data_IF_915875328437
#
_entry.id   IF_915875328437
#
_cell.length_a   1.000
_cell.length_b   1.000
_cell.length_c   1.000
_cell.angle_alpha   90.00
_cell.angle_beta   90.00
_cell.angle_gamma   90.00
#
_symmetry.space_group_name_H-M   'P 1'
#
loop_
_entity.id
_entity.type
_entity.pdbx_description
1 polymer ?
#
# COMPACT_ATOMS: atom_id res chain seq x y z
N UNK A 1 -3.35 -37.04 -18.95
CA UNK A 1 -4.53 -36.87 -18.83
C UNK A 1 -4.92 -35.69 -18.64
N UNK A 2 -5.70 -35.18 -19.33
CA UNK A 2 -6.04 -33.42 -19.73
C UNK A 2 -7.09 -33.17 -19.04
N UNK A 3 -6.90 -32.06 -17.95
CA UNK A 3 -7.56 -31.16 -16.97
C UNK A 3 -7.55 -29.92 -16.77
N UNK A 4 -8.85 -29.60 -16.36
CA UNK A 4 -8.89 -27.88 -16.33
C UNK A 4 -8.97 -27.76 -14.67
N UNK A 5 -8.14 -27.12 -13.90
CA UNK A 5 -8.20 -26.80 -12.50
C UNK A 5 -8.79 -25.39 -12.06
N UNK A 6 -9.49 -25.18 -11.66
CA UNK A 6 -9.97 -24.02 -10.94
C UNK A 6 -8.75 -23.34 -9.67
N UNK A 7 -9.02 -22.17 -9.56
CA UNK A 7 -7.74 -21.96 -9.11
C UNK A 7 -8.66 -20.76 -8.01
N UNK A 8 -8.75 -20.92 -6.71
CA UNK A 8 -10.17 -20.32 -6.16
C UNK A 8 -9.00 -19.41 -4.55
N UNK A 9 -9.43 -18.59 -4.44
CA UNK A 9 -8.84 -18.14 -2.90
C UNK A 9 -8.68 -19.34 -1.60
N UNK A 10 -9.44 -20.17 -2.06
CA UNK A 10 -9.82 -21.19 -1.00
C UNK A 10 -8.61 -22.56 -1.27
N UNK A 11 -8.11 -22.33 -2.30
CA UNK A 11 -7.26 -23.73 -2.94
C UNK A 11 -7.21 -23.45 -4.35
N UNK A 12 -7.12 -25.30 -4.71
CA UNK A 12 -7.43 -25.40 -6.20
C UNK A 12 -8.65 -26.34 -5.92
N UNK A 13 -9.39 -26.47 -6.98
CA UNK A 13 -10.28 -27.30 -7.32
C UNK A 13 -10.16 -28.19 -8.59
N UNK A 14 -10.63 -29.40 -8.61
CA UNK A 14 -10.39 -29.76 -10.02
C UNK A 14 -12.03 -29.32 -10.90
N UNK A 15 -12.09 -28.87 -11.88
CA UNK A 15 -13.12 -28.10 -13.03
C UNK A 15 -13.54 -29.44 -13.91
N UNK A 16 -12.73 -29.79 -14.69
CA UNK A 16 -13.08 -30.72 -15.69
C UNK A 16 -12.33 -31.63 -15.83
N UNK A 17 -12.33 -32.58 -16.12
CA UNK A 17 -11.41 -33.80 -17.76
C UNK A 17 -12.05 -33.63 -18.59
N UNK A 18 -11.05 -33.16 -19.78
CA UNK A 18 -11.38 -32.32 -21.20
C UNK A 18 -11.57 -34.35 -21.96
N UNK A 19 -10.60 -35.10 -21.58
CA UNK A 19 -10.46 -36.35 -22.38
C UNK A 19 -11.63 -36.81 -23.25
N UNK A 20 -12.75 -36.54 -22.62
CA UNK A 20 -13.57 -37.00 -23.40
C UNK A 20 -14.82 -36.62 -23.91
N UNK A 21 -14.74 -35.29 -24.14
CA UNK A 21 -15.11 -34.27 -25.18
C UNK A 21 -14.22 -33.75 -26.26
N UNK A 22 -14.78 -33.45 -27.46
CA UNK A 22 -14.16 -32.52 -28.67
C UNK A 22 -14.16 -31.27 -28.06
N UNK A 23 -15.34 -30.73 -27.56
CA UNK A 23 -15.69 -29.24 -27.04
C UNK A 23 -15.67 -29.14 -25.89
N UNK A 24 -15.28 -27.83 -25.16
CA UNK A 24 -15.72 -27.58 -23.89
C UNK A 24 -15.45 -25.66 -23.47
N UNK A 25 -17.06 -25.08 -23.67
CA UNK A 25 -17.35 -23.91 -23.25
C UNK A 25 -17.16 -23.64 -22.21
N UNK A 26 -16.89 -22.57 -21.87
CA UNK A 26 -16.71 -21.62 -20.80
C UNK A 26 -17.78 -19.87 -20.69
N UNK A 27 -18.18 -20.18 -20.06
CA UNK A 27 -19.22 -19.18 -19.57
C UNK A 27 -20.35 -18.79 -18.63
N UNK A 28 -21.16 -17.62 -18.62
CA UNK A 28 -22.24 -17.41 -17.38
C UNK A 28 -23.64 -18.06 -18.05
N UNK A 29 -23.75 -18.08 -19.19
CA UNK A 29 -25.05 -18.90 -19.95
C UNK A 29 -25.05 -20.25 -19.38
N UNK A 30 -26.40 -20.93 -19.39
CA UNK A 30 -26.22 -22.08 -18.81
C UNK A 30 -26.05 -23.44 -19.68
N UNK A 31 -26.25 -22.83 -20.83
CA UNK A 31 -25.44 -24.29 -22.10
C UNK A 31 -24.26 -24.43 -21.96
N UNK A 32 -23.29 -23.42 -21.57
CA UNK A 32 -21.54 -23.22 -21.63
C UNK A 32 -21.37 -25.20 -20.21
N UNK A 33 -20.48 -25.60 -20.77
CA UNK A 33 -19.97 -26.77 -19.95
C UNK A 33 -19.58 -26.46 -18.49
N UNK A 34 -18.63 -25.22 -18.35
CA UNK A 34 -18.36 -24.63 -17.47
C UNK A 34 -19.17 -23.32 -17.01
N UNK A 35 -20.34 -23.28 -16.02
CA UNK A 35 -20.72 -22.48 -15.96
C UNK A 35 -20.19 -21.64 -14.45
N UNK A 36 -20.35 -19.87 -14.97
CA UNK A 36 -19.75 -19.28 -14.30
C UNK A 36 -20.91 -18.30 -14.05
N UNK A 37 -21.20 -17.86 -12.34
CA UNK A 37 -22.13 -16.77 -12.00
C UNK A 37 -21.45 -15.30 -12.16
N UNK A 38 -20.00 -14.90 -12.46
CA UNK A 38 -19.39 -13.73 -12.19
C UNK A 38 -19.86 -13.05 -13.50
N UNK A 39 -20.11 -11.51 -12.72
CA UNK A 39 -20.19 -10.22 -13.69
C UNK A 39 -19.34 -10.29 -15.09
N UNK A 40 -17.84 -9.97 -14.21
CA UNK A 40 -16.67 -10.17 -15.33
C UNK A 40 -17.06 -11.15 -16.69
N UNK A 41 -17.71 -12.31 -16.41
CA UNK A 41 -17.16 -13.50 -17.53
C UNK A 41 -18.64 -13.07 -18.14
N UNK A 42 -18.38 -13.09 -19.88
CA UNK A 42 -18.91 -12.98 -20.68
C UNK A 42 -20.17 -14.42 -20.84
N UNK A 43 -21.49 -14.19 -21.39
CA UNK A 43 -22.51 -15.33 -21.63
C UNK A 43 -21.82 -16.50 -22.64
N UNK A 44 -21.32 -16.15 -23.23
CA UNK A 44 -20.11 -17.56 -23.74
C UNK A 44 -18.80 -16.51 -24.02
N UNK A 45 -17.20 -17.87 -23.10
CA UNK A 45 -16.58 -16.59 -22.87
C UNK A 45 -15.68 -16.68 -23.58
N UNK A 46 -15.03 -18.19 -23.76
CA UNK A 46 -14.09 -19.28 -24.42
C UNK A 46 -14.90 -20.50 -24.72
N UNK A 47 -14.22 -20.83 -25.88
CA UNK A 47 -14.09 -22.55 -26.26
C UNK A 47 -12.78 -22.87 -26.49
N UNK A 48 -12.57 -23.99 -26.07
CA UNK A 48 -11.62 -25.24 -25.92
C UNK A 48 -11.93 -26.50 -27.06
N UNK A 49 -11.57 -26.48 -28.29
CA UNK A 49 -11.39 -27.90 -29.19
C UNK A 49 -10.69 -28.43 -29.19
N UNK A 50 -10.79 -29.94 -29.30
CA UNK A 50 -9.55 -31.00 -29.25
C UNK A 50 -9.21 -30.75 -30.82
N UNK A 51 -7.60 -30.81 -30.62
CA UNK A 51 -7.05 -30.91 -31.78
C UNK A 51 -6.23 -32.05 -32.28
N UNK A 52 -5.85 -32.54 -33.39
CA UNK A 52 -4.50 -33.37 -34.12
C UNK A 52 -4.01 -33.85 -32.38
N UNK A 53 -3.10 -32.76 -32.27
CA UNK A 53 -2.34 -33.15 -30.80
C UNK A 53 -2.81 -31.41 -29.88
N UNK A 54 -3.73 -32.38 -28.82
CA UNK A 54 -3.60 -31.42 -27.88
C UNK A 54 -4.99 -30.37 -27.92
N UNK A 55 -4.81 -29.57 -27.97
CA UNK A 55 -5.98 -28.59 -27.39
C UNK A 55 -5.96 -27.39 -27.87
N UNK A 56 -7.19 -26.69 -28.58
CA UNK A 56 -6.19 -25.17 -28.72
C UNK A 56 -7.92 -23.85 -28.21
N UNK A 57 -7.68 -23.30 -27.69
CA UNK A 57 -8.04 -22.02 -27.27
C UNK A 57 -8.77 -20.84 -28.28
N UNK A 58 -10.03 -20.40 -27.89
CA UNK A 58 -10.63 -19.58 -28.80
C UNK A 58 -10.85 -18.77 -27.82
N UNK A 59 -11.34 -16.92 -27.66
CA UNK A 59 -11.51 -16.15 -26.72
C UNK A 59 -12.98 -15.77 -27.57
N UNK A 60 -14.24 -15.80 -27.23
CA UNK A 60 -15.76 -15.87 -27.99
C UNK A 60 -16.26 -14.70 -28.37
N UNK A 61 -15.10 -13.33 -27.96
CA UNK A 61 -15.32 -12.60 -28.23
C UNK A 61 -16.09 -11.64 -26.99
N UNK A 62 -15.43 -11.77 -26.01
CA UNK A 62 -15.81 -11.90 -24.44
C UNK A 62 -15.12 -10.37 -24.05
N UNK A 63 -16.09 -10.02 -23.03
CA UNK A 63 -16.19 -8.17 -23.33
C UNK A 63 -14.43 -8.02 -22.28
N UNK A 64 -14.18 -8.67 -21.34
CA UNK A 64 -12.66 -8.73 -20.81
C UNK A 64 -12.01 -9.18 -21.37
N UNK A 65 -11.79 -10.15 -22.27
CA UNK A 65 -11.11 -10.89 -22.66
C UNK A 65 -10.33 -12.26 -22.09
N UNK A 66 -9.56 -12.74 -22.61
CA UNK A 66 -9.34 -13.95 -22.46
C UNK A 66 -7.62 -14.05 -22.82
N UNK A 67 -6.69 -14.86 -21.30
CA UNK A 67 -4.81 -14.54 -21.32
C UNK A 67 -4.36 -15.65 -20.81
N UNK A 68 -3.25 -16.26 -21.89
CA UNK A 68 -2.63 -17.70 -21.70
C UNK A 68 -1.42 -16.71 -21.27
N UNK A 69 -1.13 -17.58 -20.07
CA UNK A 69 0.37 -17.14 -19.05
C UNK A 69 0.73 -15.65 -19.33
N UNK A 70 -0.81 -15.08 -18.85
CA UNK A 70 -0.31 -13.32 -19.30
C UNK A 70 -0.28 -12.76 -21.01
N UNK A 71 -0.25 -13.64 -21.70
CA UNK A 71 -0.30 -13.19 -23.27
C UNK A 71 -1.89 -13.33 -23.84
N UNK A 72 -2.38 -11.91 -24.20
CA UNK A 72 -4.03 -11.76 -24.61
C UNK A 72 -4.36 -12.98 -25.90
N UNK A 73 -5.36 -13.72 -25.84
CA UNK A 73 -5.63 -14.74 -26.76
C UNK A 73 -6.02 -14.12 -27.95
N UNK A 74 -5.84 -13.73 -29.08
CA UNK A 74 -6.72 -13.22 -29.92
C UNK A 74 -6.59 -14.61 -30.98
N UNK A 75 -8.11 -15.03 -31.70
CA UNK A 75 -7.90 -16.09 -32.52
C UNK A 75 -7.71 -17.25 -31.60
N UNK A 76 -7.52 -18.68 -32.37
CA UNK A 76 -7.51 -19.91 -31.61
C UNK A 76 -5.98 -20.10 -31.76
N UNK A 77 -5.72 -20.48 -30.12
CA UNK A 77 -4.27 -20.91 -29.47
C UNK A 77 -4.13 -21.95 -29.21
N UNK A 78 -3.15 -22.62 -29.89
CA UNK A 78 -2.90 -23.82 -29.34
C UNK A 78 -2.56 -24.14 -27.94
N UNK A 79 -3.20 -24.70 -26.56
CA UNK A 79 -2.61 -24.55 -25.07
C UNK A 79 -1.49 -25.83 -25.29
N UNK A 80 -0.74 -25.75 -24.26
CA UNK A 80 0.41 -26.64 -24.31
C UNK A 80 0.88 -26.64 -22.58
N UNK A 81 0.56 -27.24 -21.90
CA UNK A 81 0.20 -27.78 -20.83
C UNK A 81 2.11 -27.89 -19.73
N UNK A 82 1.98 -27.56 -18.83
CA UNK A 82 1.10 -26.53 -18.01
C UNK A 82 1.16 -25.23 -19.00
N UNK A 83 -0.20 -24.64 -18.35
CA UNK A 83 -0.92 -23.13 -18.81
C UNK A 83 -1.82 -22.58 -17.69
N UNK A 84 -1.69 -21.55 -17.33
CA UNK A 84 -2.73 -20.52 -17.20
C UNK A 84 -3.34 -19.71 -18.05
N UNK A 85 -5.22 -20.62 -17.56
CA UNK A 85 -5.68 -19.39 -18.35
C UNK A 85 -6.27 -18.21 -17.28
N UNK A 86 -6.80 -17.02 -18.25
CA UNK A 86 -7.38 -16.28 -16.95
C UNK A 86 -8.96 -15.39 -18.18
N UNK A 87 -9.99 -15.45 -17.30
CA UNK A 87 -10.78 -14.75 -18.06
C UNK A 87 -11.08 -13.78 -17.08
N UNK A 88 -11.23 -12.53 -18.16
CA UNK A 88 -10.95 -11.51 -17.75
C UNK A 88 -9.80 -11.24 -16.72
N UNK A 89 -10.47 -10.58 -15.52
CA UNK A 89 -9.47 -9.98 -14.07
C UNK A 89 -9.52 -10.91 -12.96
N UNK A 90 -10.82 -12.14 -13.09
CA UNK A 90 -10.75 -12.75 -11.68
C UNK A 90 -10.91 -14.23 -11.98
N UNK A 91 -11.07 -14.76 -12.77
CA UNK A 91 -11.24 -16.37 -12.93
C UNK A 91 -9.91 -17.05 -13.57
N UNK A 92 -9.69 -17.39 -12.82
CA UNK A 92 -7.96 -18.02 -13.21
C UNK A 92 -8.25 -19.53 -13.28
N UNK A 93 -7.74 -20.53 -14.37
CA UNK A 93 -7.79 -21.70 -14.57
C UNK A 93 -6.16 -22.18 -15.08
N UNK A 94 -6.05 -23.49 -14.96
CA UNK A 94 -4.70 -24.65 -14.76
C UNK A 94 -5.49 -25.12 -15.48
N UNK A 95 -4.68 -25.36 -16.72
CA UNK A 95 -4.51 -26.35 -18.08
C UNK A 95 -3.42 -27.06 -17.67
N UNK A 96 -3.74 -28.60 -17.44
CA UNK A 96 -2.99 -29.59 -17.11
C UNK A 96 -2.63 -30.82 -17.97
N UNK A 97 -1.86 -31.36 -18.73
CA UNK A 97 -1.49 -32.88 -18.81
C UNK A 97 -0.72 -33.35 -18.08
N UNK A 98 -1.19 -35.00 -16.84
CA UNK A 98 -0.87 -35.72 -16.64
C UNK A 98 0.25 -36.90 -17.79
N UNK A 99 0.54 -36.14 -18.75
CA UNK A 99 0.84 -37.34 -19.57
C UNK A 99 2.74 -36.84 -19.96
N UNK A 100 2.67 -35.02 -20.01
CA UNK A 100 3.71 -34.58 -20.35
C UNK A 100 4.80 -34.71 -19.49
N UNK A 101 5.95 -35.35 -19.96
CA UNK A 101 7.49 -35.01 -19.22
C UNK A 101 7.74 -33.91 -19.15
N UNK A 102 7.66 -32.84 -18.51
CA UNK A 102 8.33 -31.93 -17.81
C UNK A 102 8.50 -31.41 -16.71
N UNK A 103 9.47 -30.50 -16.10
CA UNK A 103 9.68 -30.10 -14.75
C UNK A 103 8.36 -29.12 -14.71
N UNK A 104 8.12 -29.56 -13.15
CA UNK A 104 6.76 -28.82 -12.62
C UNK A 104 7.69 -28.15 -11.60
N UNK A 105 7.70 -26.89 -12.96
CA UNK A 105 8.30 -25.67 -12.36
C UNK A 105 7.02 -25.29 -12.23
N UNK A 106 7.35 -24.39 -10.97
CA UNK A 106 6.74 -23.82 -10.52
C UNK A 106 6.06 -22.57 -10.88
N UNK A 107 5.24 -22.55 -11.07
CA UNK A 107 3.93 -21.31 -11.83
C UNK A 107 3.94 -20.06 -11.40
N UNK A 108 3.99 -19.18 -11.64
CA UNK A 108 3.39 -17.98 -11.09
C UNK A 108 2.35 -18.23 -9.94
N UNK A 109 1.93 -18.18 -8.44
CA UNK A 109 0.92 -18.27 -8.03
C UNK A 109 -0.06 -17.37 -8.60
N UNK A 110 -1.60 -17.55 -8.98
CA UNK A 110 -2.54 -16.31 -9.56
C UNK A 110 -2.53 -15.35 -8.17
N UNK A 111 -2.25 -14.14 -8.99
CA UNK A 111 -2.66 -12.84 -7.90
C UNK A 111 -3.80 -12.69 -7.36
N UNK A 112 -3.45 -13.63 -5.74
CA UNK A 112 -4.63 -13.26 -4.66
C UNK A 112 -5.92 -12.44 -5.11
N UNK A 113 -7.13 -13.38 -5.64
CA UNK A 113 -8.18 -12.73 -5.47
C UNK A 113 -8.56 -11.83 -4.26
N UNK A 114 -8.60 -10.76 -3.82
CA UNK A 114 -8.74 -10.34 -3.14
C UNK A 114 -9.96 -10.63 -2.07
N UNK A 115 -10.02 -11.51 -0.81
CA UNK A 115 -10.64 -12.30 0.42
C UNK A 115 -12.32 -11.69 0.07
N UNK A 116 -13.34 -11.84 0.43
CA UNK A 116 -14.13 -11.01 1.05
C UNK A 116 -14.09 -10.38 2.07
N UNK A 117 -13.03 -10.81 3.26
CA UNK A 117 -12.86 -9.91 3.98
C UNK A 117 -11.54 -8.96 3.54
N UNK A 118 -10.83 -9.06 2.25
CA UNK A 118 -9.97 -7.62 1.95
C UNK A 118 -11.24 -6.81 1.24
N UNK A 119 -12.22 -7.28 0.77
CA UNK A 119 -13.07 -5.97 0.15
C UNK A 119 -13.70 -5.56 1.35
N UNK A 120 -13.89 -6.18 2.52
CA UNK A 120 -15.07 -5.64 3.04
C UNK A 120 -14.12 -4.57 3.89
N UNK A 121 -12.84 -4.83 4.33
CA UNK A 121 -11.66 -4.02 4.72
C UNK A 121 -11.81 -2.85 3.96
N UNK A 122 -11.61 -2.97 2.71
CA UNK A 122 -11.53 -1.19 1.87
C UNK A 122 -12.73 -0.40 1.70
N UNK A 123 -14.04 -0.90 1.96
CA UNK A 123 -15.11 -0.94 2.30
C UNK A 123 -14.90 -0.03 3.76
N UNK A 124 -14.59 -0.65 4.38
CA UNK A 124 -14.77 0.30 6.16
C UNK A 124 -13.53 1.19 5.85
N UNK A 125 -11.83 0.87 5.60
CA UNK A 125 -11.17 1.86 5.47
C UNK A 125 -11.70 3.08 4.18
N UNK A 126 -12.63 3.07 3.59
CA UNK A 126 -13.39 4.50 2.64
C UNK A 126 -14.13 5.15 3.64
N UNK A 127 -15.28 4.22 4.37
CA UNK A 127 -16.32 4.88 4.61
C UNK A 127 -15.05 5.64 6.21
N UNK A 128 -14.53 5.33 7.08
CA UNK A 128 -13.64 5.96 7.84
C UNK A 128 -12.64 7.33 7.71
N UNK A 129 -12.44 7.14 5.96
CA UNK A 129 -11.22 8.12 5.70
C UNK A 129 -12.62 9.14 5.07
N UNK A 130 -13.38 8.85 4.73
CA UNK A 130 -14.67 9.71 4.17
C UNK A 130 -15.37 10.40 5.48
N UNK A 131 -15.26 10.13 6.84
CA UNK A 131 -15.63 10.48 7.90
C UNK A 131 -15.02 10.94 8.66
N UNK A 132 -13.23 11.31 8.49
CA UNK A 132 -12.27 12.29 8.81
C UNK A 132 -12.35 13.47 8.16
N UNK A 133 -12.56 12.71 6.37
CA UNK A 133 -12.21 14.21 5.93
C UNK A 133 -13.33 15.40 5.87
N UNK A 134 -14.87 14.81 6.81
CA UNK A 134 -15.94 15.27 6.73
C UNK A 134 -15.68 16.85 8.34
N UNK A 135 -15.20 15.73 9.40
CA UNK A 135 -14.43 16.41 10.78
C UNK A 135 -13.29 17.26 10.02
N UNK A 136 -12.43 17.29 9.01
CA UNK A 136 -11.36 17.57 9.01
C UNK A 136 -11.81 19.49 8.31
N UNK A 137 -12.61 18.84 7.05
CA UNK A 137 -13.90 20.16 6.55
C UNK A 137 -14.60 20.87 7.12
N UNK A 138 -14.96 20.48 8.66
CA UNK A 138 -15.49 21.97 9.52
C UNK A 138 -14.46 22.86 9.81
N UNK A 139 -13.29 22.79 9.54
CA UNK A 139 -11.68 24.05 10.34
C UNK A 139 -11.45 24.34 9.22
N UNK A 140 -10.84 23.23 7.83
CA UNK A 140 -10.25 23.85 7.14
C UNK A 140 -11.70 23.65 5.66
N UNK A 141 -11.29 24.85 5.12
CA UNK A 141 -12.06 25.09 3.86
C UNK A 141 -10.94 25.64 2.71
N UNK A 142 -11.87 25.33 1.84
CA UNK A 142 -11.08 25.29 0.25
C UNK A 142 -9.40 24.42 0.45
N UNK A 143 -9.38 23.26 0.83
CA UNK A 143 -7.94 22.29 1.04
C UNK A 143 -7.88 20.70 0.79
N UNK A 144 -9.29 21.02 0.25
CA UNK A 144 -9.71 19.03 0.12
C UNK A 144 -8.96 18.70 -0.50
N UNK A 145 -7.98 18.59 -1.70
CA UNK A 145 -7.09 17.99 -2.24
C UNK A 145 -5.55 17.77 -1.50
N UNK A 146 -5.29 18.75 -0.76
CA UNK A 146 -4.01 18.72 0.11
C UNK A 146 -4.57 17.73 1.77
N UNK A 147 -5.88 18.16 1.81
CA UNK A 147 -6.41 17.11 3.16
C UNK A 147 -6.13 15.46 2.79
N UNK A 148 -6.78 15.37 1.31
CA UNK A 148 -6.51 14.09 0.77
C UNK A 148 -5.17 13.35 0.95
N UNK A 149 -4.56 14.28 0.30
CA UNK A 149 -2.96 13.80 -0.09
C UNK A 149 -2.47 13.47 1.23
N UNK A 150 -2.83 14.52 1.90
CA UNK A 150 -2.01 14.02 3.69
C UNK A 150 -2.35 12.61 4.08
N UNK A 151 -3.85 12.16 4.20
CA UNK A 151 -4.33 11.05 4.85
C UNK A 151 -3.81 9.91 3.78
N UNK A 152 -3.19 10.36 2.40
CA UNK A 152 -3.03 9.17 1.72
C UNK A 152 -1.78 8.54 1.93
N UNK A 153 -0.87 9.92 2.35
CA UNK A 153 0.95 9.61 2.85
C UNK A 153 0.66 9.53 4.06
N UNK A 154 -0.01 9.53 5.38
CA UNK A 154 -0.26 8.73 6.52
C UNK A 154 -0.85 7.68 6.43
N UNK A 155 -1.87 7.08 5.99
CA UNK A 155 -2.43 5.78 5.65
C UNK A 155 -1.12 4.68 4.64
N UNK A 156 -0.68 4.93 4.35
CA UNK A 156 0.79 4.43 3.42
C UNK A 156 1.55 4.71 4.23
N UNK A 157 2.05 5.25 5.70
CA UNK A 157 3.24 5.19 6.41
C UNK A 157 3.98 5.84 5.93
N UNK A 158 3.82 6.87 5.43
CA UNK A 158 5.26 7.45 4.88
C UNK A 158 4.98 9.01 5.87
N UNK A 159 5.91 10.08 5.26
CA UNK A 159 6.02 11.40 5.39
C UNK A 159 5.88 12.42 4.43
N UNK A 160 5.10 13.51 4.85
CA UNK A 160 4.82 14.60 3.96
C UNK A 160 5.89 16.20 3.78
N UNK A 161 6.23 16.45 3.16
CA UNK A 161 6.37 17.67 2.69
C UNK A 161 5.62 19.00 2.34
N UNK A 162 5.12 19.87 2.60
CA UNK A 162 4.15 20.61 2.17
C UNK A 162 4.73 22.14 1.84
N UNK A 163 5.23 22.44 0.49
CA UNK A 163 5.97 23.70 -0.11
C UNK A 163 4.90 24.54 -0.33
N UNK A 164 4.80 25.80 0.13
CA UNK A 164 4.49 26.74 0.03
C UNK A 164 4.58 28.51 1.12
N UNK A 165 3.95 29.27 0.80
CA UNK A 165 4.14 30.77 1.01
C UNK A 165 3.58 29.95 2.78
N UNK A 166 4.32 31.11 4.02
CA UNK A 166 3.96 31.10 5.13
C UNK A 166 1.89 31.78 5.09
N UNK A 167 1.41 31.32 6.11
CA UNK A 167 0.02 31.55 6.36
C UNK A 167 -1.35 31.20 5.51
N UNK A 168 -0.63 29.81 4.81
CA UNK A 168 -1.79 29.03 4.16
C UNK A 168 -2.26 27.87 4.70
N UNK A 169 -2.78 28.53 6.55
CA UNK A 169 -2.95 27.13 7.45
C UNK A 169 -2.53 26.23 7.58
N UNK A 170 -1.22 26.28 6.87
CA UNK A 170 -1.18 24.35 7.41
C UNK A 170 -0.81 23.97 8.25
N UNK A 171 -0.35 24.97 9.91
CA UNK A 171 -0.10 24.72 11.00
C UNK A 171 -1.81 23.99 11.40
N UNK A 172 -2.53 24.58 10.78
CA UNK A 172 -3.91 24.65 11.54
C UNK A 172 -4.16 23.06 10.98
N UNK A 173 -4.13 22.85 9.74
CA UNK A 173 -4.48 21.91 8.78
C UNK A 173 -4.15 20.69 9.75
N UNK A 174 -2.38 20.54 9.96
CA UNK A 174 -1.78 19.46 10.29
C UNK A 174 -2.49 19.08 12.20
N UNK A 175 -2.69 20.39 13.08
CA UNK A 175 -3.18 20.11 13.91
C UNK A 175 -4.64 19.68 14.16
N UNK A 176 -5.35 20.14 13.11
CA UNK A 176 -6.81 19.37 13.25
C UNK A 176 -6.87 18.26 12.52
N UNK A 177 -6.00 17.79 11.65
CA UNK A 177 -6.02 16.14 11.62
C UNK A 177 -5.68 15.64 12.83
N UNK A 178 -4.19 16.19 13.67
CA UNK A 178 -4.02 15.31 14.90
C UNK A 178 -5.39 15.06 16.45
N UNK A 179 -5.83 16.25 16.16
CA UNK A 179 -6.75 16.51 16.60
C UNK A 179 -8.43 15.36 16.33
N UNK A 180 -8.40 14.95 15.17
CA UNK A 180 -9.59 14.11 14.58
C UNK A 180 -9.52 12.64 14.70
N UNK A 181 -8.03 12.80 14.25
CA UNK A 181 -7.62 11.19 14.64
C UNK A 181 -6.83 10.70 15.90
N UNK A 182 -6.96 11.79 17.06
CA UNK A 182 -6.41 11.31 18.59
C UNK A 182 -4.87 11.25 18.38
N UNK A 183 -4.35 12.16 17.83
CA UNK A 183 -2.69 11.69 17.67
C UNK A 183 -2.05 12.77 19.21
N UNK A 184 -1.19 12.44 19.74
CA UNK A 184 -0.45 13.24 20.33
C UNK A 184 0.55 14.60 19.12
N UNK A 185 0.26 15.41 19.37
CA UNK A 185 0.82 16.11 18.05
C UNK A 185 2.34 17.28 18.99
N UNK A 186 3.49 17.56 18.25
CA UNK A 186 4.23 18.21 18.30
C UNK A 186 4.32 19.20 17.31
N UNK A 187 4.55 21.00 17.45
CA UNK A 187 5.36 21.11 16.41
C UNK A 187 6.72 21.54 16.47
N UNK A 188 8.18 21.85 16.12
CA UNK A 188 8.68 22.45 15.95
C UNK A 188 8.96 23.34 14.91
N UNK A 189 9.60 24.83 15.37
CA UNK A 189 10.12 25.12 14.46
C UNK A 189 11.74 25.09 14.57
N UNK A 190 11.64 24.74 12.82
CA UNK A 190 13.16 24.77 12.36
C UNK A 190 14.38 26.12 12.19
N UNK A 191 14.87 26.18 12.94
CA UNK A 191 16.20 27.42 13.34
C UNK A 191 17.45 27.98 12.67
N UNK A 192 18.09 28.11 12.18
CA UNK A 192 19.72 27.94 12.41
C UNK A 192 20.29 27.35 13.39
N UNK A 193 20.11 27.65 14.54
CA UNK A 193 20.82 27.07 15.85
C UNK A 193 20.09 25.93 16.06
N UNK A 194 19.09 25.24 16.01
CA UNK A 194 18.31 24.12 16.38
C UNK A 194 19.50 22.74 16.38
N UNK A 195 20.02 22.62 17.18
CA UNK A 195 21.05 21.25 16.95
C UNK A 195 20.37 20.15 17.33
N UNK A 196 20.75 18.69 16.92
CA UNK A 196 20.11 17.39 16.66
C UNK A 196 19.23 17.10 17.87
N UNK A 197 20.13 17.36 19.12
CA UNK A 197 19.58 17.39 20.80
C UNK A 197 18.44 17.81 20.73
N UNK A 198 18.12 18.79 20.05
CA UNK A 198 16.90 19.78 20.57
C UNK A 198 15.60 18.87 20.22
N UNK A 199 16.06 17.82 18.79
CA UNK A 199 14.59 16.68 18.22
C UNK A 199 14.52 15.79 18.70
N UNK A 200 16.24 15.14 19.07
CA UNK A 200 16.19 13.45 19.34
C UNK A 200 16.09 13.79 20.93
N UNK A 201 16.10 14.69 21.76
CA UNK A 201 16.35 14.89 23.26
C UNK A 201 17.74 14.75 23.10
N UNK A 202 17.89 14.88 25.16
CA UNK A 202 19.22 14.48 25.91
C UNK A 202 19.00 13.61 27.22
N UNK A 203 20.76 13.71 27.56
CA UNK A 203 20.93 13.47 28.99
C UNK A 203 21.29 14.38 29.39
N UNK A 204 20.42 14.36 30.64
CA UNK A 204 20.88 15.63 31.50
C UNK A 204 21.39 14.63 33.00
N UNK A 205 21.70 15.53 33.72
CA UNK A 205 22.58 15.12 34.98
C UNK A 205 21.30 15.35 35.79
N UNK A 206 20.42 14.80 36.25
CA UNK A 206 19.41 14.87 37.32
C UNK A 206 20.13 14.77 38.64
N UNK A 207 19.45 15.15 40.20
CA UNK A 207 19.90 14.75 41.36
C UNK A 207 18.93 14.76 42.31
N UNK A 208 19.07 12.67 42.53
CA UNK A 208 17.66 12.45 42.78
C UNK A 208 17.69 13.63 44.15
N UNK A 209 16.77 13.68 44.84
CA UNK A 209 16.03 14.82 46.03
C UNK A 209 15.94 13.97 47.36
N UNK A 210 16.08 12.72 47.52
CA UNK A 210 16.16 11.89 48.75
C UNK A 210 17.73 11.40 48.91
N UNK A 211 18.35 11.29 47.97
CA UNK A 211 19.88 10.80 47.93
C UNK A 211 20.98 11.04 47.73
N UNK A 212 20.79 12.53 47.27
CA UNK A 212 21.27 13.24 46.59
C UNK A 212 22.39 12.36 45.77
N UNK A 213 22.23 11.70 45.17
CA UNK A 213 22.73 10.70 43.98
C UNK A 213 22.91 11.47 42.68
N UNK A 214 23.60 11.78 41.67
CA UNK A 214 23.46 11.95 40.66
C UNK A 214 23.28 11.13 39.63
N UNK A 215 21.96 11.20 38.84
CA UNK A 215 21.92 10.42 37.56
C UNK A 215 21.61 10.72 36.29
N UNK A 216 22.43 10.31 35.26
CA UNK A 216 21.61 10.47 33.75
C UNK A 216 20.16 9.90 33.55
N UNK A 217 19.34 11.12 33.37
CA UNK A 217 18.08 11.33 32.97
C UNK A 217 17.76 11.46 31.39
N UNK A 218 17.30 10.75 30.67
CA UNK A 218 16.53 10.90 29.24
C UNK A 218 15.48 11.84 28.88
N UNK A 219 15.42 13.33 28.51
CA UNK A 219 14.62 13.77 28.48
C UNK A 219 13.85 14.02 27.03
N UNK A 220 13.03 13.72 26.72
CA UNK A 220 12.45 13.01 25.30
C UNK A 220 12.75 14.46 24.58
N UNK A 221 12.91 14.05 23.52
CA UNK A 221 12.84 15.31 22.30
C UNK A 221 11.54 15.47 21.52
N UNK A 222 11.29 16.62 20.94
CA UNK A 222 9.64 16.54 20.47
C UNK A 222 9.15 16.15 19.38
N UNK A 223 10.73 14.62 19.03
CA UNK A 223 10.23 13.58 17.48
C UNK A 223 9.36 12.42 18.75
N UNK A 224 9.16 12.41 20.08
CA UNK A 224 8.21 11.45 20.37
C UNK A 224 7.13 11.89 20.71
N UNK A 225 6.06 11.55 19.96
CA UNK A 225 4.47 12.07 19.31
C UNK A 225 4.37 10.96 18.46
N UNK A 226 3.25 11.05 18.44
CA UNK A 226 2.18 10.54 16.97
C UNK A 226 2.61 11.28 15.49
N UNK A 227 1.93 12.88 15.77
CA UNK A 227 2.13 13.36 14.94
C UNK A 227 3.46 14.93 14.46
N UNK A 228 3.98 14.75 14.44
CA UNK A 228 5.22 16.00 14.26
C UNK A 228 4.95 16.88 12.90
N UNK A 229 4.65 17.99 13.57
CA UNK A 229 4.96 19.62 12.35
C UNK A 229 6.39 19.98 12.52
N UNK A 230 7.12 19.86 11.16
CA UNK A 230 8.80 20.04 11.02
C UNK A 230 8.67 21.51 10.42
N UNK A 231 8.34 22.60 11.23
CA UNK A 231 8.03 24.02 10.33
C UNK A 231 9.47 24.59 9.76
N UNK A 232 9.23 25.02 8.13
CA UNK A 232 10.44 25.73 7.79
C UNK A 232 11.98 24.65 7.83
N UNK A 233 12.07 23.26 7.58
CA UNK A 233 13.01 22.56 7.65
C UNK A 233 14.17 23.18 6.84
N UNK A 234 13.97 23.63 5.75
CA UNK A 234 15.28 24.03 5.51
C UNK A 234 16.01 25.09 6.11
N UNK A 235 15.39 25.22 7.09
CA UNK A 235 16.17 26.74 8.08
C UNK A 235 17.57 26.10 9.34
N UNK A 236 17.79 25.03 9.23
CA UNK A 236 18.78 24.23 9.61
C UNK A 236 19.47 23.71 8.99
N UNK A 237 20.74 23.38 9.72
CA UNK A 237 21.96 22.99 9.22
C UNK A 237 21.50 21.56 8.74
N UNK A 238 22.32 20.87 7.71
CA UNK A 238 22.09 19.55 7.56
C UNK A 238 22.14 18.33 8.30
N UNK A 239 23.04 18.88 9.61
CA UNK A 239 23.53 17.55 10.62
C UNK A 239 22.12 17.69 11.73
N UNK A 240 21.31 18.60 11.68
CA UNK A 240 20.12 18.47 12.15
C UNK A 240 18.69 18.38 11.45
N UNK A 241 18.79 18.39 10.39
CA UNK A 241 17.63 17.58 9.32
C UNK A 241 18.58 16.24 9.50
N UNK A 242 19.09 15.29 8.88
CA UNK A 242 19.69 14.15 9.33
C UNK A 242 19.26 13.46 10.32
N UNK A 243 19.39 14.27 11.72
CA UNK A 243 18.69 13.66 12.92
C UNK A 243 17.28 13.07 12.51
N UNK A 244 16.34 14.62 12.12
CA UNK A 244 15.13 13.83 12.12
C UNK A 244 14.68 13.04 11.01
N UNK A 245 15.59 12.86 9.63
CA UNK A 245 15.14 11.93 9.15
C UNK A 245 16.13 10.72 9.02
N UNK A 246 17.12 10.63 9.97
CA UNK A 246 17.43 8.94 10.21
C UNK A 246 16.03 8.58 11.54
N UNK A 247 15.65 9.40 12.38
CA UNK A 247 14.16 8.85 13.24
C UNK A 247 13.41 8.91 12.32
N UNK A 248 13.06 9.46 11.11
CA UNK A 248 11.91 8.81 10.53
C UNK A 248 11.89 7.33 9.78
N UNK A 249 13.39 7.05 9.07
CA UNK A 249 13.60 5.98 8.75
C UNK A 249 13.85 4.74 9.90
N UNK A 250 14.31 5.00 10.45
CA UNK A 250 14.42 4.28 11.69
C UNK A 250 13.39 3.83 13.07
N UNK A 251 12.06 4.81 12.56
CA UNK A 251 11.09 4.89 13.35
C UNK A 251 11.60 4.64 15.04
N UNK A 252 13.20 4.96 15.46
CA UNK A 252 13.82 4.77 16.55
C UNK A 252 14.82 6.04 16.81
N UNK A 253 15.21 6.28 17.89
CA UNK A 253 16.32 6.82 18.06
C UNK A 253 17.35 6.74 19.53
N UNK A 254 19.04 6.55 18.76
CA UNK A 254 19.75 6.26 19.77
C UNK A 254 20.07 7.09 20.76
N UNK A 255 20.48 7.60 22.05
CA UNK A 255 20.83 8.84 22.62
C UNK A 255 21.53 7.92 23.92
N UNK A 256 23.24 8.22 24.02
CA UNK A 256 23.86 7.90 24.88
C UNK A 256 24.14 6.19 24.32
N UNK A 257 23.73 5.62 25.29
CA UNK A 257 23.81 3.74 25.01
C UNK A 257 22.26 3.32 25.05
N UNK A 258 21.41 4.26 24.87
CA UNK A 258 20.62 3.60 24.87
C UNK A 258 19.30 4.12 24.04
N UNK A 259 18.47 3.06 23.02
CA UNK A 259 17.87 3.38 21.68
C UNK A 259 16.30 3.02 22.19
N UNK A 260 15.56 4.08 21.93
CA UNK A 260 14.22 4.91 22.45
C UNK A 260 13.31 4.26 20.75
N UNK A 261 12.60 3.41 20.99
CA UNK A 261 11.60 3.46 19.68
C UNK A 261 10.59 4.63 20.10
N UNK A 262 9.93 4.98 18.64
CA UNK A 262 9.24 6.34 18.27
C UNK A 262 7.84 5.29 18.32
N UNK A 263 6.54 5.76 19.27
CA UNK A 263 4.89 5.62 19.39
C UNK A 263 4.70 5.30 17.56
N UNK A 264 3.95 4.16 17.31
CA UNK A 264 3.60 4.14 16.25
C UNK A 264 1.77 5.04 16.37
N UNK A 265 1.32 5.23 15.64
CA UNK A 265 1.88 6.06 14.45
C UNK A 265 2.69 7.41 14.39
N UNK A 266 4.08 6.59 14.00
CA UNK A 266 5.14 8.22 13.57
C UNK A 266 4.96 9.13 12.27
N UNK A 267 4.11 9.83 12.10
CA UNK A 267 3.92 10.50 11.01
C UNK A 267 4.67 11.82 11.41
N UNK A 268 5.46 12.29 10.00
CA UNK A 268 6.33 13.89 10.14
C UNK A 268 5.71 14.41 9.09
N UNK A 269 4.73 15.68 8.70
CA UNK A 269 5.24 16.56 7.94
C UNK A 269 5.63 17.36 8.14
N UNK A 270 7.10 17.81 7.30
CA UNK A 270 7.51 19.08 7.31
C UNK A 270 6.93 20.08 6.25
N UNK A 271 7.68 21.07 6.42
CA UNK A 271 7.32 22.28 5.28
C UNK A 271 8.14 23.35 5.11
N UNK A 272 8.24 23.73 3.85
CA UNK A 272 9.42 24.56 3.16
C UNK A 272 8.57 25.52 2.54
N UNK A 273 9.48 26.41 2.29
CA UNK A 273 9.20 28.09 2.25
C UNK A 273 9.57 27.96 0.63
N UNK A 274 9.51 27.77 -0.37
CA UNK A 274 10.05 28.13 -1.61
C UNK A 274 10.90 29.47 -1.97
N UNK A 275 10.32 30.66 -1.46
CA UNK A 275 10.87 31.56 -1.97
C UNK A 275 12.28 32.15 -0.77
N UNK A 276 12.57 31.64 0.26
CA UNK A 276 13.53 31.39 1.01
C UNK A 276 14.94 31.02 0.78
N UNK A 277 15.61 32.29 0.48
CA UNK A 277 16.97 31.63 -0.28
C UNK A 277 18.43 32.11 1.11
N UNK A 278 17.80 33.05 1.71
CA UNK A 278 18.68 33.30 2.76
C UNK A 278 18.91 32.04 3.74
N UNK A 279 19.54 31.60 4.57
CA UNK A 279 20.08 31.06 5.66
C UNK A 279 19.41 29.74 4.99
N UNK A 280 18.90 29.32 4.27
CA UNK A 280 18.34 27.88 3.92
C UNK A 280 19.19 26.40 3.24
N UNK A 281 19.34 25.73 3.71
CA UNK A 281 20.02 24.34 3.42
C UNK A 281 19.23 23.55 2.57
N UNK A 282 19.00 23.11 1.41
CA UNK A 282 18.66 22.24 0.80
C UNK A 282 18.44 20.55 1.50
N UNK A 283 17.12 20.35 1.36
CA UNK A 283 16.92 18.66 1.92
C UNK A 283 17.99 17.73 0.72
N UNK A 284 18.56 16.96 1.40
CA UNK A 284 19.43 15.69 1.05
C UNK A 284 18.88 14.80 -0.02
#
# INVERSE_FOLDING_TARGET
>A
MTRLILQAPDGEKPLAELDARQTFTIGRAADNDARFTDPAISSHHLRLDRAAHGWTLADLDSANGTTINGIPVTGAVALTAPAMIVLGEALWLRFVDDAAPGPQTAMPPPPLLASEADIALVRDMKARTEQIRREVAKVIVGQADIVEQVLMVLIAGGHGLLVGLPGMAKTTLVATIANVLDMAFRRVQFTPDLMPTDITGTEILDTDPDSGQKRFRFVKGPIFTNLLLADEINRTPPKTQAALLEAMQEKSVTVGNQTYALEPPFFVLATQNPIEQEGTYPLP
#
